data_IF_222100424638
#
_entry.id   IF_222100424638
#
_cell.length_a   1.000
_cell.length_b   1.000
_cell.length_c   1.000
_cell.angle_alpha   90.00
_cell.angle_beta   90.00
_cell.angle_gamma   90.00
#
_symmetry.space_group_name_H-M   'P 1'
#
loop_
_entity.id
_entity.type
_entity.pdbx_description
1 polymer ?
#
# COMPACT_ATOMS: atom_id res chain seq x y z
N UNK A 1 5.22 23.26 25.96
CA UNK A 1 3.93 22.82 25.86
C UNK A 1 4.39 20.85 25.82
N UNK A 2 3.83 20.41 26.88
CA UNK A 2 4.10 19.26 27.25
C UNK A 2 2.70 18.70 26.40
N UNK A 3 2.71 17.56 25.78
CA UNK A 3 1.89 16.73 25.21
C UNK A 3 1.41 15.90 26.50
N UNK A 4 0.28 15.77 27.25
CA UNK A 4 -0.26 15.20 28.12
C UNK A 4 -0.67 13.86 27.55
N UNK A 5 -0.54 13.09 27.58
CA UNK A 5 -0.66 12.02 27.21
C UNK A 5 -1.64 11.24 28.12
N UNK A 6 -3.11 11.87 28.31
CA UNK A 6 -4.07 11.28 29.05
C UNK A 6 -4.47 9.87 28.09
N UNK A 7 -4.32 8.98 28.35
CA UNK A 7 -5.40 7.83 28.40
C UNK A 7 -6.74 7.72 27.53
N UNK A 8 -6.30 7.30 25.98
CA UNK A 8 -7.66 7.68 25.11
C UNK A 8 -9.24 6.62 26.04
N UNK A 9 -9.75 7.73 26.24
CA UNK A 9 -10.87 7.34 26.78
C UNK A 9 -12.05 7.09 25.68
N UNK A 10 -11.99 5.99 25.31
CA UNK A 10 -12.73 5.29 23.98
C UNK A 10 -12.75 3.93 24.01
N UNK A 11 -13.17 3.42 22.82
CA UNK A 11 -13.28 2.39 22.24
C UNK A 11 -11.74 2.55 21.27
N UNK A 12 -11.25 0.95 21.76
CA UNK A 12 -9.67 0.94 20.64
C UNK A 12 -10.17 0.83 19.27
N UNK A 13 -11.01 0.89 18.68
CA UNK A 13 -11.22 1.43 17.10
C UNK A 13 -11.66 2.82 17.12
N UNK A 14 -11.85 3.76 18.18
CA UNK A 14 -11.51 4.97 18.05
C UNK A 14 -10.23 5.93 18.17
N UNK A 15 -9.48 5.13 18.60
CA UNK A 15 -7.80 5.69 18.77
C UNK A 15 -7.53 6.68 18.26
N UNK A 16 -7.15 5.88 16.53
CA UNK A 16 -7.10 6.46 15.31
C UNK A 16 -7.61 7.34 15.05
N UNK A 17 -9.19 7.81 14.76
CA UNK A 17 -10.09 8.82 14.37
C UNK A 17 -9.54 9.83 15.37
N UNK A 18 -9.69 9.97 16.14
CA UNK A 18 -9.53 10.75 17.38
C UNK A 18 -8.14 11.02 17.79
N UNK A 19 -6.98 10.13 17.57
CA UNK A 19 -5.78 10.66 16.97
C UNK A 19 -5.32 11.53 16.03
N UNK A 20 -5.57 11.22 15.01
CA UNK A 20 -5.48 11.96 13.71
C UNK A 20 -6.19 13.16 13.61
N UNK A 21 -7.67 13.56 14.31
CA UNK A 21 -8.09 14.74 14.33
C UNK A 21 -7.35 15.64 15.45
N UNK A 22 -6.78 15.21 16.35
CA UNK A 22 -6.31 16.48 17.12
C UNK A 22 -4.90 16.60 16.34
N UNK A 23 -3.92 15.61 15.84
CA UNK A 23 -3.05 16.36 14.91
C UNK A 23 -3.12 16.93 13.97
N UNK A 24 -4.26 16.89 13.62
CA UNK A 24 -4.79 17.98 12.34
C UNK A 24 -5.10 19.37 13.24
N UNK A 25 -6.16 19.19 13.83
CA UNK A 25 -6.83 20.37 14.55
C UNK A 25 -5.43 21.00 15.30
N UNK A 26 -4.20 20.52 16.37
CA UNK A 26 -3.39 21.24 16.45
C UNK A 26 -2.45 21.85 15.37
N UNK A 27 -2.66 21.36 14.14
CA UNK A 27 -1.62 22.15 13.56
C UNK A 27 -1.67 23.48 12.95
N UNK A 28 -3.35 23.82 12.86
CA UNK A 28 -3.16 25.04 12.97
C UNK A 28 -3.52 26.19 13.74
N UNK A 29 -3.62 25.65 15.19
CA UNK A 29 -3.67 26.39 16.12
C UNK A 29 -2.36 26.45 16.36
N UNK A 30 -1.20 25.94 16.59
CA UNK A 30 -0.13 25.84 17.65
C UNK A 30 0.74 26.14 16.73
N UNK A 31 0.71 25.97 14.92
CA UNK A 31 1.85 25.45 14.37
C UNK A 31 1.85 26.63 12.81
N UNK A 32 0.25 27.06 12.68
CA UNK A 32 -0.24 27.92 11.62
C UNK A 32 0.30 26.70 9.90
N UNK A 33 -0.23 25.95 10.42
CA UNK A 33 0.14 24.79 8.93
C UNK A 33 -1.27 24.22 8.93
N UNK A 34 -1.00 23.87 7.38
CA UNK A 34 -2.52 22.76 7.40
C UNK A 34 -1.78 21.41 6.52
N UNK A 35 -2.33 20.44 6.99
CA UNK A 35 -2.53 19.04 5.93
C UNK A 35 -3.08 18.97 5.01
N UNK A 36 -3.06 18.84 3.56
CA UNK A 36 -3.18 18.94 2.57
C UNK A 36 -3.32 17.58 2.01
N UNK A 37 -2.79 16.53 2.76
CA UNK A 37 -2.28 15.33 1.93
C UNK A 37 -2.73 14.21 3.12
N UNK A 38 -3.80 13.20 3.33
CA UNK A 38 -3.52 12.19 3.88
C UNK A 38 -3.01 10.32 3.64
N UNK A 39 -2.32 10.09 4.09
CA UNK A 39 -1.86 8.58 3.59
C UNK A 39 -2.43 7.83 4.69
N UNK A 40 -3.52 6.99 3.81
CA UNK A 40 -3.61 5.62 4.71
C UNK A 40 -4.34 4.87 3.81
N UNK A 41 -4.85 3.61 4.67
CA UNK A 41 -5.64 2.22 4.15
C UNK A 41 -6.99 2.59 3.52
N UNK A 42 -7.62 2.14 2.15
CA UNK A 42 -8.69 2.14 1.89
C UNK A 42 -10.09 2.34 2.83
N UNK A 43 -10.55 1.61 3.15
CA UNK A 43 -10.99 2.18 4.26
C UNK A 43 -10.57 2.91 5.73
N UNK A 44 -10.87 3.85 6.06
CA UNK A 44 -10.39 4.66 6.87
C UNK A 44 -10.82 5.84 7.89
N UNK A 45 -11.99 5.28 8.59
CA UNK A 45 -12.32 6.40 9.86
C UNK A 45 -11.83 7.36 10.31
N UNK A 46 -10.43 7.36 10.38
CA UNK A 46 -9.46 8.45 10.12
C UNK A 46 -9.38 9.27 9.57
N UNK A 47 -9.41 8.98 8.10
CA UNK A 47 -9.64 9.80 6.99
C UNK A 47 -11.09 10.67 7.14
N UNK A 48 -11.98 9.75 7.31
CA UNK A 48 -13.28 10.44 7.34
C UNK A 48 -13.23 11.68 8.65
N UNK A 49 -12.71 11.43 9.60
CA UNK A 49 -12.91 12.76 10.65
C UNK A 49 -11.89 13.66 10.38
N UNK A 50 -11.24 13.87 9.55
CA UNK A 50 -10.09 14.74 9.25
C UNK A 50 -10.44 15.84 7.64
N UNK A 51 -11.05 14.68 6.69
CA UNK A 51 -11.28 15.17 5.21
C UNK A 51 -12.06 16.69 4.90
N UNK A 52 -12.62 16.83 5.87
CA UNK A 52 -13.38 18.34 5.86
C UNK A 52 -12.96 19.28 7.18
N UNK A 53 -11.59 18.97 7.68
CA UNK A 53 -11.10 19.76 9.07
C UNK A 53 -10.83 21.25 8.51
N UNK A 54 -10.13 21.46 7.70
CA UNK A 54 -10.00 22.88 7.45
C UNK A 54 -10.99 23.75 6.08
N UNK A 55 -12.47 23.14 6.28
CA UNK A 55 -12.97 23.26 4.95
C UNK A 55 -13.44 21.81 3.90
N UNK A 56 -14.87 21.67 3.05
CA UNK A 56 -15.23 20.59 2.46
C UNK A 56 -13.92 20.35 1.27
N UNK A 57 -14.09 19.33 1.92
CA UNK A 57 -12.78 18.40 0.70
C UNK A 57 -11.33 18.67 0.86
N UNK A 58 -10.93 19.53 2.22
CA UNK A 58 -9.90 20.05 2.60
C UNK A 58 -8.22 19.27 2.73
N UNK A 59 -9.01 18.06 2.62
CA UNK A 59 -7.76 16.72 2.90
C UNK A 59 -8.10 16.11 1.53
N UNK A 60 -7.19 15.47 0.84
CA UNK A 60 -6.97 14.80 0.02
C UNK A 60 -6.54 13.62 0.36
N UNK A 61 -7.22 12.56 0.22
CA UNK A 61 -6.34 10.92 0.76
C UNK A 61 -5.85 10.19 -0.52
N UNK A 62 -4.86 9.92 0.16
CA UNK A 62 -3.55 9.45 -1.27
C UNK A 62 -3.28 8.19 -0.24
N UNK A 63 -3.70 6.77 -1.01
CA UNK A 63 -3.16 5.31 -0.73
C UNK A 63 -1.27 5.47 -0.88
N UNK A 64 -0.92 4.81 0.45
CA UNK A 64 0.73 4.77 -0.06
C UNK A 64 0.91 3.08 -0.49
N UNK A 65 1.76 3.32 -0.58
CA UNK A 65 2.47 1.65 -2.09
C UNK A 65 2.80 0.83 -1.15
N UNK A 66 2.96 0.88 0.35
CA UNK A 66 2.79 -0.50 1.49
C UNK A 66 1.47 -1.25 1.44
N UNK A 67 0.45 -0.03 1.51
CA UNK A 67 -1.14 -0.54 1.30
C UNK A 67 -1.25 -1.32 0.50
N UNK A 68 -0.93 -0.62 -1.20
CA UNK A 68 -0.66 -1.24 -2.50
C UNK A 68 -0.36 -2.70 -1.94
N UNK A 69 0.72 -2.81 -1.71
CA UNK A 69 1.94 -4.09 -1.73
C UNK A 69 0.97 -4.86 -1.29
N UNK A 70 0.67 -5.17 0.00
CA UNK A 70 -0.57 -5.59 0.91
C UNK A 70 -1.83 -5.74 0.41
N UNK A 71 -2.40 -5.48 -0.79
CA UNK A 71 -3.51 -5.32 -1.09
C UNK A 71 -3.14 -6.56 -2.17
N UNK A 72 -2.33 -6.34 -2.71
CA UNK A 72 -2.13 -7.49 -4.06
C UNK A 72 -1.72 -9.03 -3.43
N UNK A 73 -1.31 -8.92 -2.29
CA UNK A 73 -1.27 -10.30 -1.33
C UNK A 73 -2.14 -10.90 -0.70
N UNK A 74 -3.28 -10.02 -0.47
CA UNK A 74 -4.76 -10.39 0.18
C UNK A 74 -5.10 -10.58 -0.67
N UNK A 75 -5.55 -9.99 -1.92
CA UNK A 75 -6.45 -10.20 -3.28
C UNK A 75 -5.91 -12.18 -3.90
N UNK A 76 -4.46 -12.08 -4.30
CA UNK A 76 -3.90 -13.59 -4.52
C UNK A 76 -4.18 -14.76 -3.17
N UNK A 77 -4.22 -14.11 -1.90
CA UNK A 77 -4.48 -15.21 -0.92
C UNK A 77 -6.41 -15.67 -1.20
N UNK A 78 -6.96 -14.55 -1.60
CA UNK A 78 -8.40 -14.24 -1.04
C UNK A 78 -8.91 -15.51 -2.29
N UNK A 79 -7.74 -14.76 -3.76
CA UNK A 79 -7.59 -16.44 -5.14
C UNK A 79 -7.81 -17.71 -4.72
N UNK A 80 -6.79 -17.67 -4.55
CA UNK A 80 -6.20 -18.74 -3.60
C UNK A 80 -7.01 -19.61 -2.77
N UNK A 81 -7.71 -19.19 -2.26
CA UNK A 81 -8.77 -19.80 -0.89
C UNK A 81 -10.26 -19.83 -1.86
N UNK A 82 -10.37 -19.21 -2.62
CA UNK A 82 -11.54 -19.28 -3.30
C UNK A 82 -11.79 -20.10 -4.40
N UNK A 83 -10.07 -20.68 -4.75
CA UNK A 83 -10.58 -21.82 -6.63
C UNK A 83 -9.09 -22.65 -5.90
N UNK A 84 -10.45 -23.76 -5.90
CA UNK A 84 -9.85 -25.58 -5.54
C UNK A 84 -8.71 -25.42 -6.69
N UNK A 85 -7.43 -25.84 -5.88
CA UNK A 85 -6.67 -26.67 -6.75
C UNK A 85 -5.73 -25.38 -7.38
N UNK A 86 -5.42 -24.02 -6.98
CA UNK A 86 -4.68 -23.17 -7.67
C UNK A 86 -3.52 -23.29 -5.81
N UNK A 87 -3.56 -23.33 -5.37
CA UNK A 87 -2.28 -23.62 -3.97
C UNK A 87 -2.26 -24.98 -4.32
N UNK A 88 -0.78 -25.22 -3.32
CA UNK A 88 0.17 -26.77 -3.88
C UNK A 88 1.31 -26.17 -4.30
N UNK A 89 2.59 -27.03 -4.23
CA UNK A 89 3.57 -27.35 -4.69
C UNK A 89 3.60 -26.90 -6.11
N UNK A 90 4.59 -26.05 -6.47
CA UNK A 90 4.62 -25.57 -8.04
C UNK A 90 3.35 -24.63 -8.49
N UNK A 91 2.53 -24.00 -7.49
CA UNK A 91 1.34 -23.49 -7.64
C UNK A 91 1.69 -22.41 -7.00
N UNK A 92 0.43 -21.76 -6.68
CA UNK A 92 0.57 -20.37 -6.00
C UNK A 92 0.53 -20.90 -4.67
N UNK A 93 1.64 -20.95 -3.97
CA UNK A 93 1.87 -20.98 -2.57
C UNK A 93 2.30 -19.46 -1.41
N UNK A 94 2.04 -19.72 -0.71
CA UNK A 94 1.93 -18.46 0.43
C UNK A 94 3.56 -17.22 0.16
N UNK A 95 4.51 -18.63 -0.64
CA UNK A 95 6.02 -17.97 -0.86
C UNK A 95 5.84 -17.12 -2.33
N UNK A 96 5.46 -17.49 -2.84
CA UNK A 96 5.29 -16.94 -4.36
C UNK A 96 4.73 -15.81 -4.26
N UNK A 97 3.75 -16.11 -3.35
CA UNK A 97 2.41 -14.54 -3.17
C UNK A 97 3.43 -13.07 -2.63
N UNK A 98 4.22 -13.54 -1.58
CA UNK A 98 5.24 -12.99 -0.75
C UNK A 98 6.17 -12.08 -1.89
N UNK A 99 6.73 -13.25 -2.55
CA UNK A 99 7.89 -12.33 -3.61
C UNK A 99 6.81 -11.68 -4.55
N UNK A 100 5.90 -12.14 -5.18
CA UNK A 100 4.94 -11.54 -6.03
C UNK A 100 4.29 -9.98 -5.92
N UNK A 101 4.34 -9.43 -4.15
CA UNK A 101 3.90 -8.37 -3.71
C UNK A 101 5.26 -7.66 -3.25
N UNK A 102 6.45 -8.38 -3.15
CA UNK A 102 7.65 -7.14 -3.31
C UNK A 102 7.91 -6.97 -4.36
N UNK A 103 8.24 -7.72 -5.19
CA UNK A 103 8.08 -7.20 -6.84
C UNK A 103 7.49 -6.18 -6.99
N UNK A 104 6.32 -6.27 -6.91
CA UNK A 104 5.09 -5.24 -6.94
C UNK A 104 5.13 -4.01 -6.74
N UNK A 105 5.98 -3.75 -5.22
CA UNK A 105 5.93 -2.42 -5.40
C UNK A 105 7.19 -2.51 -5.49
N UNK A 106 8.03 -3.44 -5.64
CA UNK A 106 9.62 -2.59 -6.57
C UNK A 106 9.45 -1.59 -7.76
N UNK A 107 8.37 -2.43 -8.42
CA UNK A 107 8.33 -2.09 -9.73
C UNK A 107 7.49 -0.76 -9.62
N UNK A 108 6.56 -0.41 -8.72
CA UNK A 108 5.87 1.13 -8.97
C UNK A 108 6.47 1.83 -8.40
N UNK A 109 7.88 1.66 -7.45
CA UNK A 109 8.97 2.41 -6.84
C UNK A 109 10.28 3.40 -7.67
N UNK A 110 10.20 2.24 -8.63
CA UNK A 110 10.98 2.16 -9.50
C UNK A 110 10.79 2.98 -10.71
N UNK A 111 9.27 3.21 -10.65
CA UNK A 111 8.68 3.43 -12.44
C UNK A 111 8.04 4.70 -11.32
N UNK A 112 8.36 5.86 -10.33
CA UNK A 112 7.31 6.70 -10.09
C UNK A 112 7.47 7.68 -11.29
N UNK A 113 6.08 8.29 -11.37
CA UNK A 113 6.10 9.37 -13.30
C UNK A 113 6.11 8.65 -14.35
N UNK A 114 6.34 7.04 -14.21
CA UNK A 114 6.27 6.82 -15.15
C UNK A 114 5.38 5.24 -15.22
N UNK A 115 3.93 6.12 -15.76
CA UNK A 115 3.19 4.60 -15.63
C UNK A 115 3.17 3.63 -16.80
N UNK A 116 3.14 4.17 -18.09
CA UNK A 116 3.96 2.88 -18.99
C UNK A 116 4.95 1.74 -18.21
N UNK A 117 6.01 2.56 -18.13
CA UNK A 117 7.60 1.43 -17.38
C UNK A 117 7.06 0.71 -16.16
N UNK A 118 5.97 1.69 -15.37
CA UNK A 118 5.41 0.94 -14.45
C UNK A 118 4.71 -0.34 -14.55
N UNK A 119 4.04 -0.28 -15.36
CA UNK A 119 3.14 -1.19 -16.19
C UNK A 119 3.94 -2.84 -16.61
N UNK A 120 4.81 -2.10 -17.75
CA UNK A 120 5.54 -2.98 -17.53
C UNK A 120 6.52 -3.70 -17.22
N UNK A 121 6.60 -2.93 -15.59
CA UNK A 121 7.73 -3.39 -14.53
C UNK A 121 6.80 -5.00 -13.55
N UNK A 122 5.78 -4.17 -13.70
CA UNK A 122 4.71 -5.50 -12.89
C UNK A 122 4.02 -6.31 -13.65
N UNK A 123 4.03 -5.90 -14.95
CA UNK A 123 4.06 -7.50 -15.82
C UNK A 123 5.30 -8.42 -16.15
N UNK A 124 6.51 -8.08 -15.97
CA UNK A 124 7.91 -8.34 -16.27
C UNK A 124 8.02 -9.11 -14.63
N UNK A 125 7.83 -8.81 -13.95
CA UNK A 125 7.54 -9.14 -12.08
C UNK A 125 6.86 -10.13 -11.88
N UNK A 126 5.41 -10.27 -12.55
CA UNK A 126 4.74 -11.70 -12.97
C UNK A 126 5.46 -12.92 -13.55
N UNK A 127 6.01 -12.09 -14.52
CA UNK A 127 6.73 -13.59 -15.31
C UNK A 127 8.15 -14.11 -15.27
N UNK A 128 8.81 -13.24 -14.04
CA UNK A 128 9.56 -13.37 -13.30
C UNK A 128 9.70 -14.38 -12.48
N UNK A 129 8.47 -14.13 -11.31
CA UNK A 129 8.26 -14.73 -11.09
C UNK A 129 7.77 -16.43 -11.17
N UNK A 130 7.08 -16.78 -12.65
CA UNK A 130 6.67 -17.15 -13.03
C UNK A 130 7.35 -18.51 -13.48
N UNK A 131 8.86 -17.40 -13.67
CA UNK A 131 9.61 -18.33 -14.56
C UNK A 131 10.45 -19.71 -13.64
N UNK A 132 11.27 -20.69 -14.22
CA UNK A 132 11.70 -21.58 -14.28
C UNK A 132 13.16 -22.58 -15.08
N UNK A 133 13.90 -22.52 -14.68
CA UNK A 133 15.42 -23.16 -15.23
C UNK A 133 14.88 -23.95 -16.86
N UNK A 134 13.55 -24.25 -16.77
CA UNK A 134 12.88 -25.19 -17.79
C UNK A 134 12.74 -24.51 -18.93
N UNK A 135 11.75 -23.04 -18.19
CA UNK A 135 11.18 -22.72 -18.97
C UNK A 135 11.09 -20.80 -18.69
N UNK A 136 12.25 -20.45 -18.93
CA UNK A 136 12.54 -19.07 -18.65
C UNK A 136 11.59 -18.04 -19.16
N UNK A 137 11.22 -16.95 -18.23
CA UNK A 137 10.13 -16.01 -18.49
C UNK A 137 10.64 -14.57 -18.39
N UNK A 138 12.37 -14.32 -18.80
CA UNK A 138 12.59 -13.42 -18.63
C UNK A 138 12.19 -11.97 -19.50
N UNK A 139 11.58 -12.57 -20.70
CA UNK A 139 11.48 -11.95 -21.77
C UNK A 139 11.10 -10.39 -21.94
N UNK A 140 10.60 -10.30 -20.44
CA UNK A 140 10.09 -8.57 -20.43
C UNK A 140 10.89 -7.96 -19.28
N UNK A 141 11.60 -9.12 -18.67
CA UNK A 141 12.62 -8.44 -17.08
C UNK A 141 13.42 -7.17 -18.27
N UNK A 142 13.85 -6.01 -17.15
CA UNK A 142 15.11 -5.13 -17.51
C UNK A 142 16.35 -5.91 -17.57
N UNK A 143 17.05 -5.28 -18.88
CA UNK A 143 18.54 -5.71 -19.23
C UNK A 143 19.75 -4.87 -18.72
N UNK A 144 20.15 -5.56 -18.11
CA UNK A 144 21.58 -5.45 -17.62
C UNK A 144 22.06 -5.00 -15.98
N UNK A 145 22.69 -4.37 -15.83
CA UNK A 145 23.10 -5.15 -13.81
C UNK A 145 22.07 -5.02 -12.73
N UNK A 146 21.12 -3.95 -13.43
CA UNK A 146 19.68 -3.84 -12.91
C UNK A 146 18.61 -4.39 -12.49
N UNK A 147 19.01 -5.71 -13.55
CA UNK A 147 18.08 -6.66 -13.47
C UNK A 147 18.33 -7.66 -12.36
N UNK A 148 16.96 -7.36 -11.66
CA UNK A 148 16.36 -8.35 -10.38
C UNK A 148 16.69 -9.62 -10.61
#
# INVERSE_FOLDING_TARGET
>A
MKLQCNHHKGSSSSMEPVGAYRIFEMSEDHRMLRYTDYYGDGDSKAFDAVKDIYGKDSVTKLECIGHIQKRVGTRLRKLKSRNKGLGGKGKLTDGLINKLQNYYGIAIRSNIGNLDKMQSAVIAAFFHCCSSKHQPKHGQCPVGDESW
#
